data_IF_257894865058
#
_entry.id   IF_257894865058
#
_cell.length_a   1.000
_cell.length_b   1.000
_cell.length_c   1.000
_cell.angle_alpha   90.00
_cell.angle_beta   90.00
_cell.angle_gamma   90.00
#
_symmetry.space_group_name_H-M   'P 1'
#
loop_
_entity.id
_entity.type
_entity.pdbx_description
1 polymer ?
#
# COMPACT_ATOMS: atom_id res chain seq x y z
N UNK A 1 52.04 5.62 5.30
CA UNK A 1 51.04 4.84 4.63
C UNK A 1 49.83 4.50 5.76
N UNK A 2 48.56 4.86 6.33
CA UNK A 2 48.10 4.44 7.20
C UNK A 2 46.71 3.63 6.52
N UNK A 3 47.01 2.22 6.71
CA UNK A 3 45.94 1.29 5.26
C UNK A 3 44.98 1.06 6.87
N UNK A 4 43.51 0.63 5.65
CA UNK A 4 42.19 0.56 5.56
C UNK A 4 41.47 1.10 6.33
N UNK A 5 40.32 1.23 5.57
CA UNK A 5 38.88 1.81 6.14
C UNK A 5 38.72 0.69 6.87
N UNK A 6 38.77 0.76 8.26
CA UNK A 6 37.45 -0.14 8.96
C UNK A 6 36.39 0.96 9.26
N UNK A 7 35.66 -0.14 8.89
CA UNK A 7 33.72 0.53 8.49
C UNK A 7 33.62 1.01 10.14
N UNK A 8 33.21 2.17 10.48
CA UNK A 8 32.79 2.75 11.80
C UNK A 8 32.18 1.81 12.69
N UNK A 9 32.08 1.37 13.57
CA UNK A 9 30.73 0.71 15.10
C UNK A 9 29.44 0.87 14.51
N UNK A 10 29.43 1.71 14.20
CA UNK A 10 28.00 2.11 13.98
C UNK A 10 27.94 3.06 12.82
N UNK A 11 27.18 3.29 11.46
CA UNK A 11 27.27 4.44 10.62
C UNK A 11 26.46 5.38 11.22
N UNK A 12 27.31 6.63 11.57
CA UNK A 12 26.16 8.48 12.00
C UNK A 12 26.57 8.29 10.76
N UNK A 13 25.14 8.97 9.98
CA UNK A 13 24.87 10.21 8.77
C UNK A 13 25.73 11.54 9.39
N UNK A 14 26.33 12.35 8.05
CA UNK A 14 26.17 13.90 8.24
C UNK A 14 24.84 14.02 8.05
N UNK A 15 25.09 15.93 8.75
CA UNK A 15 23.53 16.40 8.05
C UNK A 15 23.07 16.58 6.97
N UNK A 16 21.75 16.03 7.38
CA UNK A 16 20.99 16.20 6.01
C UNK A 16 20.10 17.08 6.01
N UNK A 17 19.71 17.61 4.55
CA UNK A 17 17.95 18.57 4.83
C UNK A 17 17.05 18.01 4.22
N UNK A 18 16.74 16.37 4.30
CA UNK A 18 15.79 15.95 3.93
C UNK A 18 14.74 16.03 4.42
N UNK A 19 14.95 15.87 6.07
CA UNK A 19 13.84 16.31 6.81
C UNK A 19 13.45 17.43 6.97
N UNK A 20 13.59 18.23 7.02
CA UNK A 20 13.18 19.63 6.66
C UNK A 20 12.20 19.75 5.46
N UNK A 21 13.39 19.29 4.67
CA UNK A 21 12.43 19.57 3.09
C UNK A 21 11.06 19.14 3.01
N UNK A 22 11.17 17.51 3.60
CA UNK A 22 9.86 16.47 3.28
C UNK A 22 9.22 17.18 4.16
N UNK A 23 9.38 17.67 5.80
CA UNK A 23 8.07 18.79 6.34
C UNK A 23 7.74 19.86 6.11
N UNK A 24 8.61 20.65 5.16
CA UNK A 24 7.78 21.73 4.79
C UNK A 24 7.29 20.95 3.28
N UNK A 25 7.31 20.14 2.49
CA UNK A 25 6.66 19.39 1.50
C UNK A 25 5.23 19.31 1.85
N UNK A 26 5.56 18.88 3.36
CA UNK A 26 4.35 18.01 4.00
C UNK A 26 3.19 19.01 4.30
N UNK A 27 3.89 19.70 5.40
CA UNK A 27 3.05 21.15 5.81
C UNK A 27 2.06 21.59 4.37
N UNK A 28 2.82 21.93 3.20
CA UNK A 28 2.08 22.90 2.26
C UNK A 28 1.47 21.95 2.02
N UNK A 29 1.39 20.80 1.19
CA UNK A 29 0.78 19.47 0.55
C UNK A 29 -0.77 19.74 1.61
N UNK A 30 -0.47 19.07 3.16
CA UNK A 30 -1.97 19.08 3.97
C UNK A 30 -2.53 20.19 4.30
N UNK A 31 -1.54 21.21 4.54
CA UNK A 31 -1.86 22.14 4.31
C UNK A 31 -3.47 22.97 3.57
N UNK A 32 -2.90 22.80 2.27
CA UNK A 32 -3.14 23.42 1.04
C UNK A 32 -4.56 22.05 0.90
N UNK A 33 -4.36 20.65 1.38
CA UNK A 33 -5.92 19.94 0.89
C UNK A 33 -7.05 20.16 2.27
N UNK A 34 -6.21 20.80 3.37
CA UNK A 34 -7.68 20.98 4.43
C UNK A 34 -7.99 22.75 3.68
N UNK A 35 -7.11 23.36 2.85
CA UNK A 35 -7.89 24.55 2.46
C UNK A 35 -8.65 23.86 1.09
N UNK A 36 -8.41 22.97 0.37
CA UNK A 36 -9.03 22.71 -0.60
C UNK A 36 -10.19 21.73 -0.53
N UNK A 37 -10.16 21.56 0.79
CA UNK A 37 -11.54 20.25 1.46
C UNK A 37 -12.67 22.20 1.86
N UNK A 38 -12.29 23.29 1.75
CA UNK A 38 -12.84 24.36 2.37
C UNK A 38 -13.00 25.32 1.09
N UNK A 39 -12.82 24.56 -0.24
CA UNK A 39 -13.18 25.16 -1.23
C UNK A 39 -12.58 26.70 -1.48
N UNK A 40 -11.03 26.75 -1.00
CA UNK A 40 -10.16 28.16 -1.65
C UNK A 40 -9.56 27.57 -2.65
N UNK A 41 -9.70 28.56 -3.65
CA UNK A 41 -9.28 28.15 -5.44
C UNK A 41 -7.79 28.13 -5.79
N UNK A 42 -7.12 28.38 -4.84
CA UNK A 42 -5.62 27.75 -5.01
C UNK A 42 -4.98 26.90 -3.90
N UNK A 43 -5.84 26.18 -3.42
CA UNK A 43 -5.56 25.31 -3.05
C UNK A 43 -5.10 23.77 -3.82
N UNK A 44 -6.11 23.50 -4.65
CA UNK A 44 -5.28 22.28 -5.46
C UNK A 44 -3.84 22.64 -6.10
N UNK A 45 -3.71 23.64 -6.67
CA UNK A 45 -2.18 24.18 -7.20
C UNK A 45 -1.49 23.85 -6.06
N UNK A 46 -1.42 24.71 -4.91
CA UNK A 46 -0.11 24.79 -3.77
C UNK A 46 -0.29 23.22 -3.36
N UNK A 47 -1.21 22.32 -2.95
CA UNK A 47 -1.31 20.92 -2.96
C UNK A 47 -0.81 20.04 -4.14
N UNK A 48 -0.49 20.44 -5.28
CA UNK A 48 0.09 19.54 -6.08
C UNK A 48 1.72 20.10 -5.82
N UNK A 49 1.92 21.50 -5.68
CA UNK A 49 3.32 21.59 -5.47
C UNK A 49 4.06 21.22 -4.17
N UNK A 50 3.39 20.94 -3.12
CA UNK A 50 3.52 20.63 -1.82
C UNK A 50 3.92 18.76 -2.12
N UNK A 51 2.98 18.53 -2.99
CA UNK A 51 3.52 16.77 -3.15
C UNK A 51 4.41 16.47 -4.31
N UNK A 52 4.83 17.59 -5.22
CA UNK A 52 5.94 17.66 -5.87
C UNK A 52 7.38 17.79 -4.80
N UNK A 53 7.07 18.68 -4.47
CA UNK A 53 8.02 19.15 -3.60
C UNK A 53 8.41 17.82 -2.64
N UNK A 54 7.84 16.96 -2.14
CA UNK A 54 7.98 15.74 -1.38
C UNK A 54 8.59 14.67 -2.13
N UNK A 55 7.93 14.59 -3.37
CA UNK A 55 8.69 13.64 -4.27
C UNK A 55 9.72 14.01 -4.36
N UNK A 56 10.32 15.15 -5.01
CA UNK A 56 11.57 15.47 -5.14
C UNK A 56 12.48 15.45 -4.04
N UNK A 57 12.22 15.76 -2.78
CA UNK A 57 12.52 15.43 -1.52
C UNK A 57 13.14 14.16 -1.49
N UNK A 58 12.07 12.84 -1.62
CA UNK A 58 12.37 11.34 -1.28
C UNK A 58 13.02 10.96 -2.30
N UNK A 59 13.10 11.20 -3.75
CA UNK A 59 13.74 10.85 -4.58
C UNK A 59 14.96 11.30 -4.14
N UNK A 60 16.11 11.99 -3.75
CA UNK A 60 16.90 12.88 -3.57
C UNK A 60 17.10 11.82 -2.24
N UNK A 61 16.97 11.74 -0.95
CA UNK A 61 16.89 11.33 0.10
C UNK A 61 17.02 9.30 -0.12
N UNK A 62 16.45 8.95 -0.82
CA UNK A 62 16.62 7.97 -1.01
C UNK A 62 17.47 7.40 -2.18
N UNK A 63 18.23 7.99 -3.31
CA UNK A 63 19.08 8.60 -4.05
C UNK A 63 20.61 8.53 -3.00
N UNK A 64 20.64 9.47 -2.29
CA UNK A 64 21.55 9.35 -0.99
C UNK A 64 21.73 8.01 0.08
N UNK A 65 20.75 7.13 0.03
CA UNK A 65 20.83 6.40 0.87
C UNK A 65 21.11 5.50 -0.01
N UNK A 66 21.10 5.02 -0.70
CA UNK A 66 21.49 3.95 -1.99
C UNK A 66 23.21 4.28 -2.75
N UNK A 67 23.32 5.47 -2.89
CA UNK A 67 24.54 6.14 -2.45
C UNK A 67 25.37 5.52 -1.72
N UNK A 68 25.20 5.31 -0.31
CA UNK A 68 25.77 5.65 1.52
C UNK A 68 25.90 3.88 1.22
N UNK A 69 25.05 2.97 0.60
CA UNK A 69 25.08 1.52 0.93
C UNK A 69 25.90 1.47 -0.33
N UNK A 70 25.91 1.77 -1.43
CA UNK A 70 26.99 1.27 -2.67
C UNK A 70 28.38 1.48 -2.40
N UNK A 71 28.47 3.10 -1.49
CA UNK A 71 29.39 3.21 -1.08
C UNK A 71 30.20 2.36 0.21
N UNK A 72 29.85 1.23 0.41
CA UNK A 72 30.52 0.64 1.86
C UNK A 72 30.42 1.26 2.89
N UNK A 73 29.29 2.03 3.24
CA UNK A 73 29.27 2.73 4.52
C UNK A 73 28.60 1.94 5.92
N UNK A 74 27.61 1.25 5.15
CA UNK A 74 26.10 0.44 6.01
C UNK A 74 27.26 -1.28 6.07
N UNK A 75 27.78 -1.11 7.53
CA UNK A 75 27.87 -2.36 8.28
C UNK A 75 26.70 -3.31 8.42
N UNK A 76 27.22 -4.57 9.02
CA UNK A 76 26.27 -5.32 9.40
C UNK A 76 25.06 -5.04 10.70
N UNK A 77 25.53 -4.46 11.64
CA UNK A 77 24.63 -3.35 12.70
C UNK A 77 23.57 -2.54 11.79
N UNK A 78 23.87 -1.92 10.65
CA UNK A 78 22.93 -0.94 10.01
C UNK A 78 22.39 -2.02 9.27
N UNK A 79 22.78 -2.76 9.13
CA UNK A 79 21.54 -3.84 8.00
C UNK A 79 20.91 -4.05 9.16
N UNK A 80 20.74 -4.99 10.00
CA UNK A 80 20.42 -5.26 11.12
C UNK A 80 19.04 -4.63 11.47
N UNK A 81 19.55 -2.86 11.92
CA UNK A 81 19.08 -2.17 11.90
C UNK A 81 17.57 -1.84 10.95
N UNK A 82 18.34 -1.72 9.74
CA UNK A 82 17.03 -1.65 8.15
C UNK A 82 16.09 -2.68 8.37
N UNK A 83 16.22 -3.98 8.86
CA UNK A 83 15.35 -5.09 8.99
C UNK A 83 14.66 -5.23 10.19
N UNK A 84 14.85 -4.52 11.37
CA UNK A 84 14.22 -4.29 12.22
C UNK A 84 13.03 -3.09 11.94
N UNK A 85 13.91 -2.12 11.26
CA UNK A 85 12.80 -1.05 11.27
C UNK A 85 12.05 -1.10 10.31
N UNK A 86 12.05 -1.94 8.67
CA UNK A 86 10.92 -2.51 8.07
C UNK A 86 10.61 -3.79 8.66
N UNK A 87 10.36 -4.29 10.11
CA UNK A 87 9.67 -4.95 10.61
C UNK A 87 8.52 -3.69 11.37
N UNK A 88 9.13 -3.37 11.83
CA UNK A 88 8.25 -2.52 12.54
C UNK A 88 7.48 -1.65 11.78
N UNK A 89 8.09 -0.75 10.62
CA UNK A 89 7.55 -0.25 9.56
C UNK A 89 5.78 -1.12 8.88
N UNK A 90 5.94 -2.73 8.73
CA UNK A 90 4.89 -3.59 8.43
C UNK A 90 4.48 -3.92 9.31
N UNK A 91 4.31 -3.89 10.55
CA UNK A 91 3.55 -4.47 11.68
C UNK A 91 2.55 -2.53 11.98
N UNK A 92 3.18 -1.40 11.29
CA UNK A 92 2.32 -0.28 11.71
C UNK A 92 1.20 -0.47 11.22
N UNK A 93 1.87 -0.51 9.51
CA UNK A 93 0.32 -1.05 8.38
C UNK A 93 -0.05 -1.89 8.81
N UNK A 94 0.29 -3.25 9.25
CA UNK A 94 -0.96 -4.07 9.97
C UNK A 94 -1.81 -3.87 10.48
N UNK A 95 -1.49 -2.63 11.51
CA UNK A 95 -2.49 -2.24 12.33
C UNK A 95 -3.24 -1.38 12.01
N UNK A 96 -2.99 -0.45 11.12
CA UNK A 96 -3.43 0.38 10.48
C UNK A 96 -4.50 -0.54 9.43
N UNK A 97 -4.07 -1.49 8.83
CA UNK A 97 -5.30 -2.31 8.07
C UNK A 97 -6.37 -2.55 9.42
N UNK A 98 -5.75 -3.01 10.56
CA UNK A 98 -6.36 -3.67 11.58
C UNK A 98 -7.35 -2.60 12.17
N UNK A 99 -7.49 -1.33 12.13
CA UNK A 99 -8.45 -0.32 12.27
C UNK A 99 -9.61 -0.06 10.94
N UNK A 100 -9.31 -0.20 9.55
CA UNK A 100 -10.53 -0.63 8.87
C UNK A 100 -11.32 -1.93 9.12
N UNK A 101 -10.66 -3.22 9.15
CA UNK A 101 -11.25 -4.16 9.15
C UNK A 101 -12.07 -3.99 10.47
N UNK A 102 -11.66 -3.47 11.33
CA UNK A 102 -12.43 -3.68 13.20
C UNK A 102 -13.81 -2.15 12.86
N UNK A 103 -13.52 -1.30 11.50
CA UNK A 103 -14.81 -0.91 11.01
C UNK A 103 -15.38 -1.00 10.44
N UNK A 104 -15.26 -2.26 10.02
CA UNK A 104 -16.27 -3.11 8.86
C UNK A 104 -16.73 -4.04 9.94
N UNK A 105 -16.04 -4.70 10.96
CA UNK A 105 -16.57 -5.79 11.12
C UNK A 105 -17.35 -4.87 12.76
N UNK A 106 -17.13 -4.23 12.95
CA UNK A 106 -17.74 -3.36 14.37
C UNK A 106 -19.67 -3.12 13.19
N UNK A 107 -19.12 -2.09 12.36
CA UNK A 107 -20.67 -1.85 11.27
C UNK A 107 -21.29 -3.19 10.68
N UNK A 108 -20.79 -4.00 10.39
CA UNK A 108 -21.35 -4.90 10.14
C UNK A 108 -22.02 -6.07 11.41
N UNK A 109 -21.08 -6.20 12.64
CA UNK A 109 -21.76 -7.46 13.05
C UNK A 109 -22.51 -6.77 14.19
N UNK A 110 -21.75 -5.51 14.76
CA UNK A 110 -22.49 -5.17 15.72
C UNK A 110 -23.32 -4.23 15.65
N UNK A 111 -23.51 -2.65 14.80
CA UNK A 111 -23.74 -1.72 14.57
C UNK A 111 -25.02 -1.91 13.74
N UNK A 112 -24.97 -2.83 12.64
CA UNK A 112 -26.45 -3.25 12.52
C UNK A 112 -27.44 -4.27 12.52
N UNK A 113 -26.65 -5.14 13.56
CA UNK A 113 -27.45 -5.89 14.40
C UNK A 113 -28.40 -5.08 15.38
N UNK A 114 -27.86 -4.51 15.97
CA UNK A 114 -28.40 -3.29 16.92
C UNK A 114 -29.33 -2.61 16.71
N UNK A 115 -29.43 -1.89 15.21
CA UNK A 115 -30.08 -1.38 14.44
C UNK A 115 -31.51 -1.77 14.12
N UNK A 116 -31.27 -3.10 13.72
CA UNK A 116 -32.36 -3.84 13.39
C UNK A 116 -33.20 -4.89 15.15
N UNK A 117 -32.31 -4.32 16.18
CA UNK A 117 -33.40 -5.31 17.07
C UNK A 117 -34.53 -4.23 17.20
N UNK A 118 -35.45 -5.04 18.48
CA UNK A 118 -36.69 -4.73 18.55
C UNK A 118 -36.64 -3.05 19.35
N UNK A 119 -35.58 -3.01 20.04
CA UNK A 119 -35.25 -1.65 20.75
C UNK A 119 -35.16 -0.35 19.97
N UNK A 120 -34.79 -0.62 18.96
CA UNK A 120 -34.74 0.52 18.35
C UNK A 120 -35.75 0.57 16.36
N UNK A 121 -36.48 -0.60 16.43
CA UNK A 121 -37.78 -0.60 15.81
C UNK A 121 -38.19 0.29 15.91
N UNK A 122 -38.56 0.94 16.89
CA UNK A 122 -39.77 2.30 16.88
C UNK A 122 -39.18 3.46 16.29
N UNK A 123 -37.97 4.02 16.34
CA UNK A 123 -37.04 4.63 15.38
C UNK A 123 -37.08 4.27 13.92
N UNK A 124 -36.46 3.04 13.89
CA UNK A 124 -36.04 2.98 12.77
C UNK A 124 -36.97 1.09 11.96
N UNK A 125 -38.60 1.74 11.58
CA UNK A 125 -39.68 0.23 11.60
C UNK A 125 -39.15 -0.47 10.53
N UNK A 126 -38.64 0.31 9.57
CA UNK A 126 -38.26 -0.37 7.95
C UNK A 126 -36.70 -1.22 7.65
N UNK A 127 -36.07 -0.89 8.83
CA UNK A 127 -34.79 -1.01 8.80
C UNK A 127 -34.43 -2.62 8.81
N UNK A 128 -34.14 -3.19 7.91
CA UNK A 128 -33.50 -4.88 8.07
C UNK A 128 -32.09 -4.86 8.27
N UNK A 129 -31.73 -5.95 8.90
CA UNK A 129 -30.28 -6.35 9.09
C UNK A 129 -29.50 -7.04 8.15
N UNK A 130 -29.59 -6.41 6.97
CA UNK A 130 -28.58 -7.47 5.59
C UNK A 130 -27.76 -6.95 5.39
N UNK A 131 -26.56 -7.68 5.01
CA UNK A 131 -25.41 -6.30 4.44
C UNK A 131 -25.10 -7.40 3.17
N UNK A 132 -25.35 -6.17 1.95
CA UNK A 132 -24.93 -5.09 2.09
C UNK A 132 -26.68 -4.57 2.53
N UNK A 133 -26.77 -3.04 2.85
CA UNK A 133 -28.06 -2.54 2.89
C UNK A 133 -28.02 -1.00 2.25
N UNK A 134 -28.98 -0.11 2.29
CA UNK A 134 -29.42 1.13 2.22
C UNK A 134 -29.57 2.01 3.29
N UNK A 135 -29.24 1.45 4.43
CA UNK A 135 -29.41 2.45 5.74
C UNK A 135 -30.71 2.26 6.10
N UNK A 136 -30.99 3.12 7.31
CA UNK A 136 -32.01 3.63 7.60
C UNK A 136 -32.43 4.78 6.71
N UNK A 137 -33.93 5.09 6.69
CA UNK A 137 -35.05 5.71 5.93
C UNK A 137 -34.13 6.49 4.34
N UNK A 138 -33.99 5.40 3.42
CA UNK A 138 -33.89 5.08 2.22
C UNK A 138 -32.87 6.35 1.69
N UNK A 139 -32.08 6.71 2.47
CA UNK A 139 -31.20 8.28 2.38
C UNK A 139 -30.03 7.66 0.91
N UNK A 140 -29.75 6.72 0.89
CA UNK A 140 -28.99 5.74 0.10
C UNK A 140 -29.51 5.35 -1.10
N UNK A 141 -29.45 5.91 -2.49
CA UNK A 141 -29.68 5.26 -3.89
C UNK A 141 -29.57 3.78 -3.56
N UNK A 142 -30.09 2.90 -4.44
CA UNK A 142 -30.45 1.58 -4.57
C UNK A 142 -28.96 1.03 -5.92
N UNK A 143 -28.39 0.12 -5.24
CA UNK A 143 -27.13 0.02 -5.79
C UNK A 143 -26.74 -1.99 -5.57
N UNK A 144 -25.52 -2.51 -6.31
CA UNK A 144 -25.29 -3.88 -6.28
C UNK A 144 -23.84 -3.83 -5.22
N UNK A 145 -23.88 -5.24 -4.69
CA UNK A 145 -22.48 -5.35 -4.27
C UNK A 145 -21.97 -5.85 -5.23
N UNK A 146 -20.52 -5.42 -5.31
CA UNK A 146 -18.94 -6.52 -5.86
C UNK A 146 -19.01 -7.65 -5.72
N UNK A 147 -19.14 -8.86 -6.58
CA UNK A 147 -18.99 -9.92 -6.84
C UNK A 147 -17.58 -10.59 -6.70
N UNK A 148 -17.35 -11.52 -5.44
CA UNK A 148 -15.97 -12.08 -5.77
C UNK A 148 -15.53 -13.11 -7.68
N UNK A 149 -16.76 -13.06 -8.17
CA UNK A 149 -16.57 -13.14 -9.61
C UNK A 149 -16.67 -12.57 -10.66
N UNK A 150 -15.66 -12.31 -11.95
CA UNK A 150 -14.60 -12.86 -12.42
C UNK A 150 -13.44 -11.84 -11.93
N UNK A 151 -13.51 -10.43 -11.48
CA UNK A 151 -12.55 -9.62 -11.67
C UNK A 151 -11.99 -9.75 -10.12
N UNK A 152 -12.60 -9.73 -8.60
CA UNK A 152 -11.77 -10.08 -7.91
C UNK A 152 -10.83 -10.86 -7.72
N UNK A 153 -11.46 -12.08 -8.06
CA UNK A 153 -10.70 -13.83 -8.27
C UNK A 153 -9.36 -13.54 -9.37
N UNK A 154 -9.27 -12.67 -10.57
CA UNK A 154 -8.56 -12.80 -11.37
C UNK A 154 -7.42 -11.62 -10.42
N UNK A 155 -7.81 -10.96 -10.04
CA UNK A 155 -6.76 -10.04 -9.10
C UNK A 155 -6.27 -10.67 -8.52
N UNK A 156 -7.18 -11.48 -7.51
CA UNK A 156 -6.12 -12.52 -6.50
C UNK A 156 -5.08 -13.58 -7.23
N UNK A 157 -5.37 -14.02 -8.49
CA UNK A 157 -4.48 -14.85 -9.46
C UNK A 157 -3.15 -13.88 -9.76
N UNK A 158 -3.09 -12.65 -10.02
CA UNK A 158 -2.39 -11.61 -10.10
C UNK A 158 -1.54 -12.11 -9.13
N UNK A 159 -2.61 -11.42 -8.27
CA UNK A 159 -0.98 -11.10 -6.55
C UNK A 159 -0.74 -12.27 -6.24
N UNK A 160 -1.18 -13.43 -6.37
CA UNK A 160 -0.52 -14.80 -5.68
C UNK A 160 0.76 -15.35 -6.69
N UNK A 161 0.27 -15.21 -8.12
CA UNK A 161 1.22 -15.40 -9.21
C UNK A 161 2.74 -14.33 -8.94
N UNK A 162 2.40 -13.00 -8.57
CA UNK A 162 3.19 -12.62 -8.49
C UNK A 162 4.03 -12.53 -7.30
N UNK A 163 3.73 -12.74 -6.22
CA UNK A 163 4.68 -13.19 -4.85
C UNK A 163 4.93 -14.71 -5.35
N UNK A 164 4.82 -15.64 -5.98
CA UNK A 164 5.40 -16.97 -6.21
C UNK A 164 6.38 -16.08 -7.59
N UNK A 165 6.20 -15.45 -8.43
CA UNK A 165 7.72 -15.05 -9.09
C UNK A 165 8.55 -14.08 -8.62
N UNK A 166 8.11 -13.40 -7.20
CA UNK A 166 8.83 -12.94 -6.38
C UNK A 166 9.82 -13.31 -5.73
N UNK A 167 8.95 -14.67 -5.35
CA UNK A 167 9.73 -16.11 -4.07
C UNK A 167 11.15 -16.92 -4.99
N UNK A 168 10.85 -16.51 -6.74
CA UNK A 168 11.17 -17.38 -7.65
C UNK A 168 12.65 -16.15 -8.04
N UNK A 169 12.66 -14.81 -8.18
CA UNK A 169 13.49 -14.46 -7.78
C UNK A 169 14.39 -13.93 -6.92
N UNK A 170 13.78 -14.27 -5.76
CA UNK A 170 14.55 -13.76 -4.61
C UNK A 170 15.79 -15.65 -4.45
N UNK A 171 15.15 -16.35 -4.96
CA UNK A 171 16.11 -17.76 -4.86
C UNK A 171 17.53 -17.72 -5.78
N UNK A 172 16.95 -17.02 -6.90
CA UNK A 172 17.55 -16.63 -8.13
C UNK A 172 18.91 -16.05 -7.50
N UNK A 173 18.64 -14.80 -7.05
CA UNK A 173 19.38 -14.20 -6.78
C UNK A 173 20.60 -14.54 -5.35
N UNK A 174 19.95 -15.26 -4.53
CA UNK A 174 20.84 -16.07 -3.34
C UNK A 174 21.92 -16.89 -4.34
N UNK A 175 21.71 -17.74 -5.37
CA UNK A 175 22.44 -19.00 -5.61
C UNK A 175 22.90 -17.83 -6.86
N UNK A 176 23.29 -16.55 -6.75
CA UNK A 176 24.30 -16.02 -8.08
C UNK A 176 23.52 -15.70 -9.46
N UNK A 177 22.20 -16.48 -9.68
CA UNK A 177 21.61 -16.69 -11.01
C UNK A 177 21.18 -14.88 -11.35
N UNK A 178 21.41 -14.06 -11.57
CA UNK A 178 21.33 -12.55 -11.59
C UNK A 178 20.40 -12.15 -12.47
N UNK A 179 20.75 -12.97 -13.69
CA UNK A 179 19.80 -12.66 -15.06
C UNK A 179 18.35 -13.27 -14.79
N UNK A 180 18.15 -14.60 -14.20
CA UNK A 180 17.21 -15.24 -13.72
C UNK A 180 16.34 -14.24 -12.94
N UNK A 181 17.65 -14.04 -11.35
CA UNK A 181 16.16 -13.17 -10.84
C UNK A 181 15.77 -11.88 -11.57
N UNK A 182 16.02 -11.21 -12.55
CA UNK A 182 15.73 -10.40 -13.18
C UNK A 182 14.50 -10.49 -13.97
N UNK A 183 14.44 -11.52 -14.49
CA UNK A 183 13.50 -11.86 -15.43
C UNK A 183 12.12 -12.08 -14.65
N UNK A 184 12.62 -12.97 -13.33
CA UNK A 184 11.42 -13.45 -12.61
C UNK A 184 10.50 -11.96 -11.71
N UNK A 185 11.64 -10.99 -11.34
CA UNK A 185 11.27 -9.95 -10.68
C UNK A 185 10.33 -8.57 -11.54
N UNK A 186 11.33 -8.85 -12.89
CA UNK A 186 10.08 -8.22 -14.03
C UNK A 186 8.56 -8.53 -14.03
N UNK A 187 8.69 -9.90 -13.89
CA UNK A 187 7.23 -10.51 -14.44
C UNK A 187 6.63 -10.29 -13.08
N UNK A 188 6.90 -9.94 -11.96
CA UNK A 188 6.20 -9.93 -10.30
C UNK A 188 5.46 -7.78 -10.75
N UNK A 189 6.69 -7.41 -11.50
CA UNK A 189 6.57 -6.11 -11.27
C UNK A 189 4.89 -5.87 -12.66
N UNK A 190 5.18 -6.72 -14.04
CA UNK A 190 3.80 -6.85 -14.56
C UNK A 190 2.71 -7.49 -14.24
N UNK A 191 3.12 -8.11 -13.36
CA UNK A 191 1.55 -8.71 -12.55
C UNK A 191 0.96 -7.78 -11.69
N UNK A 192 1.87 -7.18 -10.69
CA UNK A 192 1.35 -5.70 -10.31
C UNK A 192 0.48 -4.92 -11.02
N UNK A 193 1.51 -4.53 -12.33
CA UNK A 193 0.49 -3.46 -12.95
C UNK A 193 -0.55 -4.02 -13.27
N UNK A 194 -0.72 -5.35 -13.86
CA UNK A 194 -2.13 -6.09 -14.08
C UNK A 194 -3.25 -5.88 -13.22
N UNK A 195 -2.92 -5.96 -12.17
CA UNK A 195 -3.76 -6.02 -10.95
C UNK A 195 -4.46 -4.38 -10.66
N UNK A 196 -3.35 -3.50 -11.11
CA UNK A 196 -3.90 -2.07 -10.90
C UNK A 196 -4.54 -1.71 -11.72
N UNK A 197 -4.54 -1.93 -13.26
CA UNK A 197 -5.53 -1.90 -13.67
C UNK A 197 -6.73 -2.81 -13.72
N UNK A 198 -6.91 -3.78 -13.43
CA UNK A 198 -7.93 -4.61 -13.65
C UNK A 198 -8.53 -3.87 -11.95
N UNK A 199 -7.65 -3.43 -11.01
CA UNK A 199 -8.50 -3.14 -9.70
C UNK A 199 -9.36 -1.38 -10.05
N UNK A 200 -9.03 -0.73 -10.98
CA UNK A 200 -9.18 0.42 -11.86
C UNK A 200 -10.39 0.33 -12.75
N UNK A 201 -10.53 -1.16 -13.42
CA UNK A 201 -11.86 -1.68 -14.14
C UNK A 201 -13.28 -1.84 -13.09
N UNK A 202 -12.35 -2.50 -11.88
CA UNK A 202 -13.05 -2.90 -11.02
C UNK A 202 -14.32 -1.77 -10.59
N UNK A 203 -13.54 -0.64 -10.23
CA UNK A 203 -14.19 1.04 -9.60
C UNK A 203 -14.88 1.18 -10.77
N UNK A 204 -14.39 1.39 -11.97
CA UNK A 204 -15.21 2.17 -13.26
C UNK A 204 -16.63 1.17 -12.98
N UNK A 205 -16.42 -0.15 -12.91
CA UNK A 205 -17.92 -1.17 -13.78
C UNK A 205 -18.49 -0.97 -11.74
N UNK A 206 -17.80 -0.48 -10.77
CA UNK A 206 -19.15 -0.37 -9.33
C UNK A 206 -19.68 0.96 -9.89
N UNK A 207 -19.05 2.45 -9.93
CA UNK A 207 -19.86 3.28 -10.03
C UNK A 207 -20.82 3.54 -11.48
N UNK A 208 -20.71 2.92 -12.57
CA UNK A 208 -21.23 3.30 -13.62
C UNK A 208 -22.68 1.92 -14.08
N UNK A 209 -21.68 0.89 -13.30
CA UNK A 209 -22.87 -0.17 -13.85
C UNK A 209 -23.78 -0.99 -12.50
N UNK A 210 -23.15 -0.71 -11.35
CA UNK A 210 -23.61 -0.93 -9.95
C UNK A 210 -24.20 -0.12 -8.91
N UNK A 211 -23.93 1.43 -9.49
CA UNK A 211 -24.29 2.37 -8.87
C UNK A 211 -23.60 2.29 -7.22
N UNK A 212 -22.54 1.74 -7.17
CA UNK A 212 -22.12 1.11 -5.65
C UNK A 212 -20.78 2.88 -5.82
N UNK A 213 -20.80 3.66 -4.96
CA UNK A 213 -19.94 4.46 -4.68
C UNK A 213 -19.73 5.09 -3.43
N UNK A 214 -18.75 5.61 -3.22
CA UNK A 214 -18.19 6.03 -1.46
C UNK A 214 -19.55 6.81 -1.11
N UNK A 215 -20.38 7.02 -1.44
CA UNK A 215 -21.67 7.71 -1.08
C UNK A 215 -22.67 6.96 -0.81
N UNK A 216 -22.68 5.06 -1.00
CA UNK A 216 -23.61 3.98 -0.87
C UNK A 216 -23.44 3.54 0.24
N UNK A 217 -23.95 4.59 1.44
CA UNK A 217 -23.71 3.77 2.95
C UNK A 217 -22.39 3.84 3.29
N UNK A 218 -22.17 3.25 4.77
CA UNK A 218 -21.24 2.23 5.13
C UNK A 218 -20.49 1.10 4.10
N UNK A 219 -21.44 0.34 3.21
CA UNK A 219 -20.81 -0.40 3.20
C UNK A 219 -20.05 0.15 1.70
N UNK A 220 -20.58 1.17 1.07
CA UNK A 220 -19.41 1.47 -0.12
C UNK A 220 -18.43 2.47 0.41
N UNK A 221 -18.24 3.36 1.61
CA UNK A 221 -17.61 3.93 2.08
C UNK A 221 -16.81 2.63 2.52
N UNK A 222 -16.56 1.94 3.17
CA UNK A 222 -15.59 0.96 4.33
C UNK A 222 -15.05 0.23 2.80
N UNK A 223 -16.11 -0.71 1.93
CA UNK A 223 -15.28 -1.29 0.92
C UNK A 223 -14.44 -0.16 -0.16
N UNK A 224 -14.94 1.10 -0.25
CA UNK A 224 -13.75 1.50 -1.55
C UNK A 224 -12.47 2.07 -0.26
N UNK A 225 -12.45 2.16 1.00
CA UNK A 225 -11.26 2.48 2.06
C UNK A 225 -10.89 1.33 1.80
N UNK A 226 -11.36 0.21 2.10
CA UNK A 226 -10.23 -0.98 2.59
C UNK A 226 -9.55 -1.09 0.84
N UNK A 227 -9.80 -1.52 0.31
CA UNK A 227 -9.87 -1.71 -1.41
C UNK A 227 -8.87 -0.57 -2.27
N UNK A 228 -8.97 0.86 -1.27
CA UNK A 228 -8.65 1.38 -2.03
C UNK A 228 -7.21 1.82 -1.48
N UNK A 229 -6.95 1.98 -0.13
CA UNK A 229 -5.71 1.88 0.82
C UNK A 229 -5.14 0.43 0.20
N UNK A 230 -5.28 -0.25 -0.21
CA UNK A 230 -4.67 -1.47 -0.56
C UNK A 230 -4.33 -1.40 -1.80
N UNK A 231 -5.05 -0.96 -3.14
CA UNK A 231 -4.51 -0.48 -3.90
C UNK A 231 -3.41 0.51 -3.99
N UNK A 232 -3.44 1.19 -3.22
CA UNK A 232 -2.44 1.99 -2.57
C UNK A 232 -0.94 1.72 -2.60
N UNK A 233 -1.00 0.66 -1.39
CA UNK A 233 0.12 -0.16 -1.33
C UNK A 233 0.70 -0.63 -2.23
N UNK A 234 -0.42 -1.42 -3.11
CA UNK A 234 0.02 -2.51 -4.73
C UNK A 234 0.92 -1.05 -5.42
N UNK A 235 0.35 -0.03 -5.62
CA UNK A 235 0.93 0.73 -6.19
C UNK A 235 2.37 0.82 -5.80
N UNK A 236 2.72 1.29 -3.85
CA UNK A 236 3.79 1.94 -3.74
C UNK A 236 4.39 0.65 -3.28
N UNK A 237 4.57 -0.49 -3.32
CA UNK A 237 5.23 -1.77 -3.49
C UNK A 237 5.54 -1.71 -4.97
N UNK A 238 4.93 -1.81 -5.55
CA UNK A 238 5.33 -2.23 -7.44
C UNK A 238 6.33 -0.91 -7.58
N UNK A 239 6.51 0.11 -6.77
CA UNK A 239 7.34 1.55 -7.30
C UNK A 239 8.51 1.20 -6.55
N UNK A 240 8.60 0.46 -5.11
CA UNK A 240 9.87 -0.37 -4.63
C UNK A 240 10.31 -1.41 -5.71
N UNK A 241 9.71 -2.60 -6.08
CA UNK A 241 9.74 -3.42 -6.59
C UNK A 241 10.79 -3.08 -7.94
N UNK A 242 9.64 -2.02 -8.98
CA UNK A 242 10.59 -1.48 -10.22
C UNK A 242 12.18 -0.44 -9.54
N UNK A 243 12.22 0.03 -8.67
CA UNK A 243 13.41 0.63 -8.25
C UNK A 243 14.26 -0.44 -7.92
N UNK A 244 14.34 -2.16 -7.10
CA UNK A 244 15.13 -2.79 -6.91
C UNK A 244 15.15 -3.21 -8.24
N UNK A 245 14.06 -3.53 -9.40
CA UNK A 245 14.45 -4.18 -10.38
C UNK A 245 15.47 -3.12 -11.09
N UNK A 246 15.66 -1.92 -11.41
CA UNK A 246 16.42 -1.26 -11.82
C UNK A 246 17.97 -1.24 -11.12
N UNK A 247 17.94 -1.36 -9.92
CA UNK A 247 19.28 -1.58 -9.06
C UNK A 247 19.97 -3.24 -9.60
N UNK A 248 19.10 -3.84 -9.65
CA UNK A 248 19.16 -5.52 -9.53
C UNK A 248 19.80 -5.27 -11.25
N UNK A 249 19.44 -4.61 -11.90
CA UNK A 249 20.26 -4.56 -13.30
C UNK A 249 21.07 -4.05 -13.83
N UNK A 250 21.46 -2.92 -12.79
CA UNK A 250 22.71 -2.01 -12.79
C UNK A 250 24.07 -3.03 -11.64
N UNK A 251 23.50 -4.00 -11.31
CA UNK A 251 24.29 -5.14 -10.26
C UNK A 251 24.53 -4.38 -8.69
N UNK A 252 23.74 -3.99 -8.12
CA UNK A 252 23.75 -3.16 -6.66
C UNK A 252 23.56 -4.08 -5.70
N UNK A 253 23.26 -5.26 -6.04
CA UNK A 253 23.27 -6.71 -5.55
C UNK A 253 23.92 -7.58 -5.63
N UNK A 254 24.49 -8.68 -4.26
CA UNK A 254 25.10 -9.79 -4.13
C UNK A 254 24.45 -10.85 -3.22
N UNK A 255 24.47 -11.99 -3.98
CA UNK A 255 24.02 -12.83 -2.97
C UNK A 255 24.02 -13.05 -1.16
N UNK A 256 25.15 -11.82 -1.21
CA UNK A 256 25.35 -11.60 0.68
C UNK A 256 24.33 -10.38 0.73
N UNK A 257 24.77 -9.29 -0.04
CA UNK A 257 24.48 -8.58 0.01
C UNK A 257 22.66 -7.63 -0.57
N UNK A 258 22.04 -7.89 -0.08
CA UNK A 258 20.80 -7.21 -0.88
C UNK A 258 19.16 -7.15 -0.32
N UNK A 259 19.43 -6.44 1.01
CA UNK A 259 18.85 -6.36 1.63
C UNK A 259 17.72 -5.26 1.34
N UNK A 260 17.66 -4.42 0.47
CA UNK A 260 16.86 -3.47 -0.38
C UNK A 260 15.87 -4.30 -0.98
N UNK A 261 16.22 -5.51 -1.66
CA UNK A 261 15.22 -6.51 -2.17
C UNK A 261 14.55 -7.20 -1.40
N UNK A 262 14.90 -7.85 -0.35
CA UNK A 262 14.30 -8.28 0.59
C UNK A 262 13.17 -7.37 1.29
N UNK A 263 13.66 -6.18 1.36
CA UNK A 263 12.78 -5.48 2.41
C UNK A 263 11.53 -5.02 1.18
N UNK A 264 11.48 -4.89 0.34
CA UNK A 264 10.75 -4.60 -1.01
C UNK A 264 9.83 -6.12 -0.98
N UNK A 265 10.58 -7.33 -0.95
CA UNK A 265 9.82 -7.94 -1.01
C UNK A 265 9.16 -8.85 0.06
N UNK A 266 9.20 -8.61 1.76
CA UNK A 266 8.66 -8.47 2.73
C UNK A 266 7.40 -7.18 2.84
N UNK A 267 7.62 -6.35 2.02
CA UNK A 267 6.76 -5.52 1.67
C UNK A 267 5.46 -6.09 0.78
N UNK A 268 5.89 -6.54 -0.60
CA UNK A 268 4.70 -7.15 -1.27
C UNK A 268 4.16 -8.23 -1.09
N UNK A 269 4.34 -9.29 -0.18
CA UNK A 269 4.06 -10.48 0.61
C UNK A 269 3.19 -9.79 1.51
N UNK A 270 3.11 -8.86 2.52
CA UNK A 270 2.29 -8.12 2.87
C UNK A 270 1.34 -7.74 2.20
N UNK A 271 1.45 -6.88 1.57
CA UNK A 271 0.41 -6.48 0.58
C UNK A 271 -0.27 -7.93 -0.24
N UNK A 272 0.25 -8.91 -0.06
CA UNK A 272 -0.42 -10.23 -0.53
C UNK A 272 -1.49 -11.00 -0.11
N UNK A 273 -1.03 -10.96 1.54
CA UNK A 273 -1.63 -11.15 2.54
C UNK A 273 -2.66 -10.38 3.02
N UNK A 274 -2.60 -8.98 3.16
CA UNK A 274 -3.83 -7.75 3.31
C UNK A 274 -4.77 -8.27 2.14
N UNK A 275 -4.62 -8.65 1.03
CA UNK A 275 -5.61 -8.48 0.22
C UNK A 275 -6.59 -9.98 0.14
N UNK A 276 -5.94 -11.19 0.73
CA UNK A 276 -6.35 -12.30 1.15
C UNK A 276 -7.60 -11.98 1.74
N UNK A 277 -7.27 -11.46 3.28
CA UNK A 277 -7.75 -11.10 4.05
C UNK A 277 -9.31 -9.99 3.38
N UNK A 278 -8.92 -9.09 2.60
CA UNK A 278 -9.97 -8.31 1.71
C UNK A 278 -11.21 -9.32 1.08
N UNK A 279 -10.01 -10.25 0.15
CA UNK A 279 -10.64 -10.68 -0.99
C UNK A 279 -11.65 -11.79 -0.13
N UNK A 280 -11.31 -12.42 1.21
CA UNK A 280 -12.42 -13.63 1.97
C UNK A 280 -13.60 -12.39 2.56
N UNK A 281 -13.47 -11.24 3.45
CA UNK A 281 -13.76 -10.48 4.11
C UNK A 281 -14.98 -9.58 3.59
N UNK A 282 -14.85 -8.83 2.51
CA UNK A 282 -15.01 -8.00 1.27
C UNK A 282 -16.36 -8.52 0.60
N UNK A 283 -15.50 -9.95 0.12
CA UNK A 283 -16.09 -10.62 -1.36
C UNK A 283 -17.15 -11.01 -1.28
N UNK A 284 -16.40 -12.40 -0.51
CA UNK A 284 -17.56 -13.48 -0.07
C UNK A 284 -18.27 -13.46 1.04
N UNK A 285 -17.72 -12.86 2.20
CA UNK A 285 -18.70 -12.21 3.53
C UNK A 285 -19.49 -11.65 3.33
#
# INVERSE_FOLDING_TARGET
>A
MSGQNESPYYFVPHPSRHPISAAVGLLVMLGSVAFWINEASWAPFTALLGLLWLLYTLWHWFGDAIGESEGGMYGKRVDVSYRWSMSWFIFSEVMFFGAFFGALFYAREIAMHQLGSLDYKLIWPDFSAVWPNIGPAELVGHFKSMTPWPVPTLNTAFLLSSGATLTVSHHALRDNHRNKAIAWLAATVVLGVCFLFMQGFEYYHAYNELNLTLASGVYGSTFFLLTGFHGFHVFLGGTMLTVVLVRMIRGHFTAEHHFAFEGAAWYWHFVDVVWLGLYVVVYWL
#
